data_IF_330918540360
#
_entry.id   IF_330918540360
#
_cell.length_a   1.000
_cell.length_b   1.000
_cell.length_c   1.000
_cell.angle_alpha   90.00
_cell.angle_beta   90.00
_cell.angle_gamma   90.00
#
_symmetry.space_group_name_H-M   'P 1'
#
loop_
_entity.id
_entity.type
_entity.pdbx_description
1 polymer ?
#
# COMPACT_ATOMS: atom_id res chain seq x y z
N UNK A 1 -14.94 29.10 -21.37
CA UNK A 1 -16.55 28.46 -20.73
C UNK A 1 -16.26 26.76 -20.55
N UNK A 2 -16.44 26.24 -21.81
CA UNK A 2 -16.39 25.28 -22.23
C UNK A 2 -14.73 24.44 -21.47
N UNK A 3 -13.48 24.98 -21.42
CA UNK A 3 -12.26 24.50 -20.97
C UNK A 3 -12.91 23.84 -19.19
N UNK A 4 -13.12 25.23 -19.10
CA UNK A 4 -13.09 25.56 -17.80
C UNK A 4 -14.20 24.52 -16.48
N UNK A 5 -15.08 24.36 -17.40
CA UNK A 5 -15.99 23.24 -17.37
C UNK A 5 -15.66 21.53 -17.35
N UNK A 6 -14.84 21.73 -18.64
CA UNK A 6 -14.29 20.17 -18.47
C UNK A 6 -12.82 19.88 -17.68
N UNK A 7 -12.34 21.24 -17.06
CA UNK A 7 -11.37 20.86 -16.08
C UNK A 7 -12.23 20.36 -14.61
N UNK A 8 -13.07 21.30 -14.56
CA UNK A 8 -13.93 20.86 -13.69
C UNK A 8 -14.44 19.62 -13.16
N UNK A 9 -14.74 19.21 -14.19
CA UNK A 9 -15.61 17.68 -14.71
C UNK A 9 -14.58 16.75 -14.82
N UNK A 10 -13.68 16.89 -14.73
CA UNK A 10 -12.18 16.11 -14.94
C UNK A 10 -11.47 16.02 -13.60
N UNK A 11 -11.93 17.17 -12.87
CA UNK A 11 -11.25 17.49 -11.44
C UNK A 11 -12.09 16.37 -10.53
N UNK A 12 -13.96 16.25 -10.84
CA UNK A 12 -14.73 16.10 -10.33
C UNK A 12 -15.10 14.50 -10.12
N UNK A 13 -14.66 13.88 -11.37
CA UNK A 13 -14.84 12.75 -11.53
C UNK A 13 -13.37 11.71 -11.36
N UNK A 14 -12.07 12.67 -10.94
CA UNK A 14 -11.01 12.09 -10.53
C UNK A 14 -10.94 12.14 -8.89
N UNK A 15 -11.97 12.50 -8.35
CA UNK A 15 -12.17 12.19 -6.96
C UNK A 15 -13.50 11.48 -6.35
N UNK A 16 -13.76 10.70 -7.09
CA UNK A 16 -14.82 10.05 -6.76
C UNK A 16 -14.70 8.52 -6.99
N UNK A 17 -13.20 8.18 -7.71
CA UNK A 17 -13.54 6.43 -8.29
C UNK A 17 -11.81 6.25 -8.15
N UNK A 18 -10.75 6.49 -8.09
CA UNK A 18 -9.52 5.93 -7.92
C UNK A 18 -9.20 5.54 -6.57
N UNK A 19 -9.50 6.53 -5.79
CA UNK A 19 -9.35 6.65 -4.34
C UNK A 19 -9.88 5.40 -3.37
N UNK A 20 -11.04 5.14 -3.81
CA UNK A 20 -11.32 3.95 -3.09
C UNK A 20 -10.93 2.59 -3.04
N UNK A 21 -10.27 2.22 -4.08
CA UNK A 21 -9.62 0.99 -4.56
C UNK A 21 -8.28 1.24 -3.03
N UNK A 22 -7.82 2.40 -4.00
CA UNK A 22 -6.42 2.41 -2.72
C UNK A 22 -6.84 2.27 -1.31
N UNK A 23 -8.04 2.86 -1.05
CA UNK A 23 -8.00 2.81 0.66
C UNK A 23 -8.38 1.62 1.20
N UNK A 24 -9.07 1.20 0.09
CA UNK A 24 -9.76 -0.99 0.59
C UNK A 24 -8.21 -1.86 0.50
N UNK A 25 -7.25 -1.41 -0.26
CA UNK A 25 -5.74 -1.93 -0.15
C UNK A 25 -5.36 -1.67 1.17
N UNK A 26 -5.07 -0.44 1.50
CA UNK A 26 -4.72 0.23 2.86
C UNK A 26 -5.41 -0.42 4.09
N UNK A 27 -6.85 -0.80 3.88
CA UNK A 27 -7.85 -1.03 5.30
C UNK A 27 -7.52 -2.78 5.11
N UNK A 28 -7.49 -3.40 3.94
CA UNK A 28 -6.64 -5.21 4.18
C UNK A 28 -5.68 -5.16 4.44
N UNK A 29 -4.32 -4.24 4.47
CA UNK A 29 -3.26 -4.71 4.77
C UNK A 29 -2.87 -4.47 6.32
N UNK A 30 -4.10 -2.81 6.90
CA UNK A 30 -3.90 -3.03 8.40
C UNK A 30 -4.37 -3.27 9.10
N UNK A 31 -5.78 -3.88 8.58
CA UNK A 31 -6.45 -5.37 9.08
C UNK A 31 -5.62 -6.42 9.57
N UNK A 32 -4.88 -7.09 8.44
CA UNK A 32 -4.46 -8.09 8.46
C UNK A 32 -2.83 -8.08 8.94
N UNK A 33 -2.47 -6.80 9.03
CA UNK A 33 -1.22 -6.95 10.12
C UNK A 33 -1.41 -6.89 11.35
N UNK A 34 -2.86 -6.08 12.02
CA UNK A 34 -2.87 -5.89 13.12
C UNK A 34 -3.41 -7.19 13.50
N UNK A 35 -4.55 -8.36 12.79
CA UNK A 35 -4.38 -9.67 13.14
C UNK A 35 -3.17 -10.56 13.59
N UNK A 36 -2.50 -10.65 12.46
CA UNK A 36 -1.33 -11.25 12.66
C UNK A 36 -0.24 -10.76 13.70
N UNK A 37 -0.26 -9.63 13.97
CA UNK A 37 0.55 -8.79 15.54
C UNK A 37 -0.28 -9.73 16.57
N UNK A 38 -1.53 -9.46 16.48
CA UNK A 38 -1.97 -9.76 18.06
C UNK A 38 -2.00 -11.23 17.78
N UNK A 39 -1.50 -12.18 16.79
CA UNK A 39 -1.80 -13.73 16.46
C UNK A 39 -0.48 -13.77 16.77
N UNK A 40 0.63 -13.62 16.84
CA UNK A 40 2.02 -13.93 17.64
C UNK A 40 2.38 -13.10 18.43
N UNK A 41 1.75 -12.02 18.88
CA UNK A 41 2.00 -11.68 20.46
C UNK A 41 1.34 -12.55 21.28
N UNK A 42 0.15 -13.11 20.75
CA UNK A 42 -0.28 -13.80 21.98
C UNK A 42 0.07 -15.21 22.18
N UNK A 43 0.27 -15.88 20.70
CA UNK A 43 0.57 -17.25 20.77
C UNK A 43 1.67 -17.84 20.73
N UNK A 44 2.91 -16.58 20.43
CA UNK A 44 4.28 -16.96 20.35
C UNK A 44 4.45 -17.67 19.00
N UNK A 45 3.40 -17.89 17.90
CA UNK A 45 3.60 -18.96 17.29
C UNK A 45 4.19 -18.66 15.31
N UNK A 46 5.30 -18.65 15.55
CA UNK A 46 5.40 -18.06 14.09
C UNK A 46 4.71 -18.39 12.87
N UNK A 47 3.85 -19.31 13.24
CA UNK A 47 3.14 -19.84 11.84
C UNK A 47 1.68 -19.02 11.42
N UNK A 48 1.82 -17.72 12.31
CA UNK A 48 0.67 -16.66 12.47
C UNK A 48 1.49 -15.61 11.13
N UNK A 49 2.71 -15.71 10.79
CA UNK A 49 3.45 -14.92 9.78
C UNK A 49 2.47 -15.29 7.95
N UNK A 50 2.76 -16.59 8.44
CA UNK A 50 1.62 -16.96 6.83
C UNK A 50 0.36 -16.56 6.80
N UNK A 51 0.02 -15.70 7.68
CA UNK A 51 -1.45 -14.79 7.26
C UNK A 51 -0.80 -13.42 6.29
N UNK A 52 -0.03 -13.19 6.30
CA UNK A 52 0.69 -12.05 5.38
C UNK A 52 0.32 -12.08 3.37
N UNK A 53 0.09 -13.81 3.58
CA UNK A 53 -0.55 -14.28 2.04
C UNK A 53 -1.77 -14.13 2.19
N UNK A 54 -2.42 -13.84 2.91
CA UNK A 54 -4.22 -13.21 2.86
C UNK A 54 -4.10 -11.94 2.53
N UNK A 55 -3.43 -11.44 2.52
CA UNK A 55 -3.55 -9.64 2.18
C UNK A 55 -3.49 -9.80 0.31
N UNK A 56 -2.89 -10.17 -0.55
CA UNK A 56 -3.12 -10.47 -1.87
C UNK A 56 -4.43 -10.89 -2.05
N UNK A 57 -4.42 -12.03 -1.36
CA UNK A 57 -5.45 -12.91 -1.64
C UNK A 57 -6.46 -12.31 -1.46
N UNK A 58 -7.12 -11.83 -0.16
CA UNK A 58 -8.38 -10.88 0.49
C UNK A 58 -8.55 -10.07 -0.55
N UNK A 59 -7.62 -8.86 -0.89
CA UNK A 59 -7.02 -7.68 -1.69
C UNK A 59 -7.99 -8.05 -3.48
N UNK A 60 -7.35 -9.16 -3.61
CA UNK A 60 -7.80 -9.54 -4.64
C UNK A 60 -9.21 -9.73 -4.85
N UNK A 61 -9.45 -10.33 -4.09
CA UNK A 61 -11.34 -10.88 -3.80
C UNK A 61 -12.10 -9.91 -4.01
N UNK A 62 -11.64 -8.48 -2.80
CA UNK A 62 -12.43 -7.66 -2.38
C UNK A 62 -12.58 -6.66 -3.88
N UNK A 63 -11.06 -6.62 -4.85
CA UNK A 63 -11.17 -5.50 -5.87
C UNK A 63 -12.15 -6.34 -6.62
N UNK A 64 -12.10 -8.00 -7.25
CA UNK A 64 -13.11 -8.31 -7.93
C UNK A 64 -14.37 -8.00 -7.78
N UNK A 65 -14.67 -8.06 -6.46
CA UNK A 65 -16.28 -7.53 -6.09
C UNK A 65 -16.40 -6.50 -6.73
N UNK A 66 -15.41 -5.17 -6.02
CA UNK A 66 -15.56 -3.96 -5.74
C UNK A 66 -15.72 -3.50 -7.44
N UNK A 67 -14.95 -3.81 -8.42
CA UNK A 67 -14.68 -3.68 -9.99
C UNK A 67 -15.91 -4.16 -10.68
N UNK A 68 -16.62 -5.57 -10.33
CA UNK A 68 -17.93 -5.87 -11.21
C UNK A 68 -19.36 -4.69 -10.54
N UNK A 69 -18.99 -3.58 -9.73
CA UNK A 69 -20.20 -2.86 -9.53
C UNK A 69 -20.32 -1.79 -10.24
N UNK A 70 -18.61 -1.25 -10.92
CA UNK A 70 -18.48 0.35 -11.60
C UNK A 70 -19.39 0.04 -13.00
N UNK A 71 -19.75 0.76 -13.44
CA UNK A 71 -20.13 1.38 -14.67
C UNK A 71 -19.12 1.98 -15.20
N UNK A 72 -19.05 1.95 -16.72
CA UNK A 72 -17.56 2.35 -17.07
C UNK A 72 -17.98 3.39 -17.40
N UNK A 73 -17.16 4.38 -16.41
CA UNK A 73 -16.84 5.87 -16.33
C UNK A 73 -15.85 6.20 -17.69
N UNK A 74 -15.63 6.95 -18.27
CA UNK A 74 -14.50 7.63 -19.29
C UNK A 74 -13.30 7.38 -18.23
N UNK A 75 -12.47 6.39 -18.61
CA UNK A 75 -11.20 5.96 -18.04
C UNK A 75 -10.44 7.40 -18.62
N UNK A 76 -9.60 8.49 -17.34
CA UNK A 76 -8.45 9.47 -17.77
C UNK A 76 -7.77 8.94 -18.16
N UNK A 77 -6.49 9.36 -19.01
CA UNK A 77 -5.05 9.10 -19.21
C UNK A 77 -4.19 8.84 -17.68
N UNK A 78 -4.41 9.60 -16.51
CA UNK A 78 -3.89 9.40 -15.64
C UNK A 78 -4.56 8.60 -14.83
N UNK A 79 -5.55 7.95 -14.71
CA UNK A 79 -5.96 6.57 -14.32
C UNK A 79 -5.56 5.38 -14.54
N UNK A 80 -5.44 5.61 -15.94
CA UNK A 80 -4.51 4.71 -16.32
C UNK A 80 -2.85 3.93 -16.07
N UNK A 81 -2.36 5.35 -15.78
CA UNK A 81 -1.15 5.44 -15.46
C UNK A 81 -0.95 5.34 -14.07
N UNK A 82 -1.83 5.32 -13.38
CA UNK A 82 -1.88 5.08 -12.02
C UNK A 82 -2.16 4.01 -12.08
N UNK A 83 -2.77 3.14 -12.43
CA UNK A 83 -3.56 1.66 -12.34
C UNK A 83 -1.99 1.16 -12.73
N UNK A 84 -1.49 1.25 -13.85
CA UNK A 84 -0.57 0.72 -14.11
C UNK A 84 1.23 0.37 -13.24
N UNK A 85 1.10 1.77 -12.92
CA UNK A 85 1.94 1.87 -11.68
C UNK A 85 2.33 1.33 -10.80
N UNK A 86 0.85 1.28 -10.28
CA UNK A 86 0.16 0.25 -8.86
C UNK A 86 0.55 -1.45 -9.31
N UNK A 87 -0.11 -1.42 -10.72
CA UNK A 87 0.31 -3.19 -11.33
C UNK A 87 1.68 -2.96 -11.30
N UNK A 88 2.69 -2.46 -11.19
CA UNK A 88 3.97 -2.95 -11.75
C UNK A 88 4.81 -2.69 -10.25
N UNK A 89 4.35 -2.25 -9.03
CA UNK A 89 4.98 -1.91 -8.21
C UNK A 89 3.92 -3.17 -7.12
N UNK A 90 3.17 -3.62 -7.85
CA UNK A 90 2.77 -4.90 -6.70
C UNK A 90 3.55 -6.07 -7.24
N UNK A 91 4.06 -6.47 -8.76
CA UNK A 91 4.77 -7.47 -9.25
C UNK A 91 6.23 -7.26 -8.42
N UNK A 92 6.62 -5.80 -8.20
CA UNK A 92 7.90 -5.68 -7.35
C UNK A 92 7.96 -6.42 -6.06
N UNK A 93 6.92 -5.81 -5.26
CA UNK A 93 5.80 -6.54 -4.05
C UNK A 93 6.03 -7.86 -4.28
N UNK A 94 5.61 -8.78 -5.35
CA UNK A 94 6.10 -10.17 -5.11
C UNK A 94 6.77 -10.59 -5.41
N UNK A 95 7.60 -10.39 -6.29
CA UNK A 95 9.05 -10.66 -6.56
C UNK A 95 9.85 -10.22 -5.29
N UNK A 96 9.66 -9.50 -4.35
CA UNK A 96 10.51 -9.01 -3.25
C UNK A 96 10.36 -10.21 -2.18
N UNK A 97 8.99 -10.56 -2.13
CA UNK A 97 8.61 -11.60 -1.33
C UNK A 97 8.94 -13.51 -1.75
N UNK A 98 8.79 -13.68 -2.79
CA UNK A 98 9.54 -14.50 -3.33
C UNK A 98 10.89 -14.46 -3.10
N UNK A 99 11.67 -13.75 -3.08
CA UNK A 99 13.15 -13.47 -2.80
C UNK A 99 13.51 -14.14 -1.53
N UNK A 100 12.69 -12.96 -1.08
CA UNK A 100 12.72 -13.38 0.66
C UNK A 100 12.31 -14.70 1.52
N UNK A 101 11.55 -15.34 0.72
CA UNK A 101 10.88 -16.45 0.94
C UNK A 101 12.37 -17.52 0.50
N UNK A 102 12.90 -17.49 -0.22
CA UNK A 102 14.12 -18.18 -0.94
C UNK A 102 15.59 -18.06 -0.35
N UNK A 103 15.69 -16.98 0.48
CA UNK A 103 16.86 -16.32 1.15
C UNK A 103 16.00 -16.78 2.74
N UNK A 104 15.26 -17.25 3.19
CA UNK A 104 14.83 -17.31 4.68
C UNK A 104 14.73 -15.68 5.47
N UNK A 105 14.60 -14.76 4.47
CA UNK A 105 14.83 -13.17 4.76
C UNK A 105 13.09 -13.03 5.38
N UNK A 106 12.44 -13.29 6.00
CA UNK A 106 11.14 -12.74 5.75
C UNK A 106 11.08 -11.27 6.65
N UNK A 107 12.01 -11.13 7.41
CA UNK A 107 12.16 -9.81 8.32
C UNK A 107 12.34 -8.53 7.48
N UNK A 108 12.82 -8.69 6.02
CA UNK A 108 13.83 -7.73 5.16
C UNK A 108 12.01 -6.99 4.45
N UNK A 109 11.21 -8.25 4.32
CA UNK A 109 9.59 -8.35 3.59
C UNK A 109 8.83 -6.50 3.59
N UNK A 110 8.48 -6.42 5.03
CA UNK A 110 8.03 -5.57 5.57
C UNK A 110 8.75 -4.08 5.62
N UNK A 111 9.94 -4.06 6.02
CA UNK A 111 10.77 -2.70 5.64
C UNK A 111 10.93 -2.59 3.69
N UNK A 112 11.12 -2.75 2.80
CA UNK A 112 11.06 -3.01 1.76
C UNK A 112 9.69 -2.83 1.19
N UNK A 113 8.75 -3.38 1.58
CA UNK A 113 6.89 -3.12 0.93
C UNK A 113 6.47 -2.08 1.64
N UNK A 114 7.21 -1.40 3.08
CA UNK A 114 6.91 0.01 3.00
C UNK A 114 7.19 1.01 2.78
N UNK A 115 8.47 1.00 2.09
CA UNK A 115 9.65 2.13 1.31
C UNK A 115 8.29 1.68 -0.44
N UNK A 116 8.28 0.90 -0.65
CA UNK A 116 7.71 0.60 -1.98
C UNK A 116 6.14 1.39 -2.04
N UNK A 117 5.54 1.34 -0.85
CA UNK A 117 4.23 1.67 -0.97
C UNK A 117 4.19 3.50 -0.44
N UNK A 118 5.82 4.12 0.41
CA UNK A 118 5.43 5.06 0.07
C UNK A 118 6.02 6.02 -1.21
N UNK A 119 6.71 4.74 -2.12
CA UNK A 119 7.23 6.01 -2.72
C UNK A 119 6.14 6.00 -4.05
N UNK A 120 5.15 4.61 -3.91
CA UNK A 120 4.15 4.91 -5.06
C UNK A 120 3.04 5.92 -4.63
N UNK A 121 2.89 6.24 -3.27
CA UNK A 121 2.31 7.15 -2.68
C UNK A 121 2.76 8.54 -2.65
N UNK A 122 4.07 8.52 -2.90
CA UNK A 122 4.53 10.00 -3.25
C UNK A 122 4.35 10.57 -4.87
N UNK A 123 4.78 9.50 -5.75
CA UNK A 123 4.15 9.30 -7.28
C UNK A 123 3.13 9.74 -7.48
N UNK A 124 1.94 8.70 -6.54
CA UNK A 124 0.62 9.47 -6.90
C UNK A 124 0.54 11.09 -6.46
N UNK A 125 0.71 11.59 -5.69
CA UNK A 125 0.62 12.32 -5.15
C UNK A 125 1.49 13.97 -5.97
N UNK A 126 2.46 13.43 -6.70
CA UNK A 126 2.94 14.38 -7.61
C UNK A 126 2.15 14.16 -8.93
N UNK A 127 1.07 13.05 -9.46
CA UNK A 127 0.52 13.23 -10.59
C UNK A 127 -0.93 13.71 -10.44
N UNK A 128 -1.54 13.38 -9.04
CA UNK A 128 -2.32 14.50 -8.44
C UNK A 128 -2.23 16.08 -8.12
N UNK A 129 -1.00 16.21 -8.35
CA UNK A 129 -0.48 17.49 -7.64
C UNK A 129 -1.17 18.32 -6.50
N UNK A 130 -0.76 17.34 -5.64
CA UNK A 130 -1.36 17.36 -3.63
C UNK A 130 0.08 17.04 -3.24
N UNK A 131 0.68 18.31 -3.02
CA UNK A 131 1.92 18.43 -2.25
C UNK A 131 1.80 17.62 -0.92
N UNK A 132 0.93 17.97 -0.21
CA UNK A 132 0.60 17.92 1.12
C UNK A 132 0.90 16.36 1.38
N UNK A 133 0.29 15.34 0.65
CA UNK A 133 0.56 13.97 0.42
C UNK A 133 1.52 13.20 -0.09
N UNK A 134 2.38 14.01 -1.04
CA UNK A 134 4.08 13.59 -1.11
C UNK A 134 4.83 13.98 0.03
N UNK A 135 4.28 15.16 0.69
CA UNK A 135 5.02 15.47 2.08
C UNK A 135 4.86 14.23 3.42
N UNK A 136 4.03 14.10 3.36
CA UNK A 136 3.20 12.47 4.20
C UNK A 136 3.63 11.23 4.10
N UNK A 137 4.12 11.39 2.61
CA UNK A 137 4.45 9.92 2.19
C UNK A 137 6.11 9.97 1.81
N UNK A 138 6.68 10.99 2.26
CA UNK A 138 7.73 10.68 2.36
C UNK A 138 8.73 10.58 3.64
N UNK A 139 7.35 10.76 4.73
CA UNK A 139 7.84 10.11 6.02
C UNK A 139 7.72 9.06 6.45
N UNK A 140 7.19 8.20 5.28
CA UNK A 140 7.11 6.49 5.46
C UNK A 140 8.23 5.52 4.68
N UNK A 141 8.79 6.98 3.55
CA UNK A 141 10.78 6.26 3.03
C UNK A 141 11.07 6.10 4.16
N UNK A 142 11.22 7.36 5.01
CA UNK A 142 12.00 7.26 6.72
C UNK A 142 11.71 6.00 7.20
N UNK A 143 10.89 5.63 7.85
CA UNK A 143 10.05 5.40 8.65
C UNK A 143 10.54 3.73 8.32
N UNK A 144 10.25 3.27 6.92
CA UNK A 144 11.46 2.20 5.87
C UNK A 144 11.98 1.83 6.33
N UNK A 145 13.07 3.18 6.03
CA UNK A 145 14.62 2.67 6.05
C UNK A 145 15.07 2.43 7.48
N UNK A 146 14.27 3.20 8.24
CA UNK A 146 14.45 2.72 10.04
C UNK A 146 13.97 1.47 9.66
N UNK A 147 13.06 1.15 9.80
CA UNK A 147 12.83 -0.56 10.07
C UNK A 147 13.59 -1.54 9.15
N UNK A 148 14.16 -0.96 8.12
CA UNK A 148 15.26 -1.94 7.53
C UNK A 148 16.44 -2.23 8.37
N UNK A 149 16.95 -0.63 8.89
CA UNK A 149 18.24 -0.72 9.90
C UNK A 149 17.64 -1.71 11.30
N UNK A 150 16.32 -1.55 11.86
CA UNK A 150 16.28 -2.21 13.45
C UNK A 150 16.23 -4.10 12.39
N UNK A 151 16.02 -4.31 11.72
CA UNK A 151 16.28 -5.48 11.38
C UNK A 151 17.75 -5.69 10.90
N UNK A 152 18.58 -5.27 11.01
CA UNK A 152 19.68 -5.54 10.51
C UNK A 152 20.66 -5.46 11.84
N UNK A 153 19.89 -4.87 12.81
CA UNK A 153 20.49 -4.85 14.31
C UNK A 153 19.78 -6.08 15.19
N UNK A 154 19.23 -6.72 14.54
CA UNK A 154 18.27 -7.77 15.14
C UNK A 154 17.59 -7.47 15.82
N UNK A 155 16.45 -6.61 16.06
CA UNK A 155 15.68 -6.36 16.87
C UNK A 155 14.07 -7.38 17.01
N UNK A 156 13.57 -7.33 17.76
CA UNK A 156 12.15 -8.03 17.50
C UNK A 156 11.09 -7.65 16.55
N UNK A 157 11.32 -8.46 15.45
CA UNK A 157 10.12 -8.70 14.72
C UNK A 157 8.88 -8.11 15.03
N UNK A 158 8.22 -7.99 16.04
CA UNK A 158 7.11 -7.37 16.86
C UNK A 158 7.44 -5.91 17.46
N UNK A 159 8.34 -5.31 16.89
CA UNK A 159 8.50 -4.02 16.99
C UNK A 159 8.34 -3.51 15.65
N UNK A 160 8.59 -4.02 14.69
CA UNK A 160 8.61 -3.64 13.05
C UNK A 160 7.25 -3.23 12.55
N UNK A 161 6.18 -4.02 13.01
CA UNK A 161 4.55 -4.49 12.72
C UNK A 161 3.68 -3.17 12.57
N UNK A 162 4.18 -2.70 13.89
CA UNK A 162 3.44 -1.69 14.46
C UNK A 162 3.84 -0.29 13.59
N UNK A 163 4.65 -0.11 13.44
CA UNK A 163 5.59 1.10 12.17
C UNK A 163 5.44 0.83 10.85
N UNK A 164 5.14 -0.65 10.28
CA UNK A 164 4.25 -0.85 9.24
C UNK A 164 3.03 0.02 8.97
N UNK A 165 2.23 -0.76 10.21
CA UNK A 165 1.16 -0.13 10.16
C UNK A 165 0.93 1.26 10.18
N UNK A 166 1.60 1.84 10.60
CA UNK A 166 1.89 3.68 11.22
C UNK A 166 2.08 3.92 9.66
N UNK A 167 3.18 3.32 8.29
CA UNK A 167 3.24 3.45 7.66
C UNK A 167 2.20 3.60 6.22
N UNK A 168 1.20 2.51 6.23
CA UNK A 168 0.38 2.12 5.69
C UNK A 168 -0.99 3.38 6.32
N UNK A 169 -1.07 3.55 7.47
CA UNK A 169 -1.70 4.61 7.81
C UNK A 169 -1.59 5.87 7.11
N UNK A 170 -0.11 6.82 7.65
CA UNK A 170 0.50 7.60 6.89
C UNK A 170 -0.09 7.60 5.14
N UNK A 171 0.07 6.93 4.80
CA UNK A 171 -0.02 6.78 3.51
C UNK A 171 -1.39 6.39 3.01
N UNK A 172 -2.68 6.18 3.94
CA UNK A 172 -4.22 6.51 3.64
C UNK A 172 -4.47 7.62 4.16
N UNK A 173 -3.81 8.48 4.71
CA UNK A 173 -4.82 9.95 5.19
C UNK A 173 -4.10 10.72 3.94
N UNK A 174 -5.08 10.72 3.33
CA UNK A 174 -5.65 11.78 1.83
C UNK A 174 -6.72 12.46 1.62
#
# INVERSE_FOLDING_TARGET
ELITQMIRNTRRNLDAGSGNMFLLWGYVCVLLTLVVWAGVGLTQNSAWMWGFWGIPVVGYLLSYIFVRKKDKSVSLYIDKVLNEMWQFMGIVCLAVALMAAYFHAFEVILPLCAILLSLGSIFTGVLIRYTRFSGLSSMGVLLGLRMLFEVWDKSSFLQILPEFVLVVILAMII
#
